data_IF_069248294834
#
_entry.id   IF_069248294834
#
_cell.length_a   1.000
_cell.length_b   1.000
_cell.length_c   1.000
_cell.angle_alpha   90.00
_cell.angle_beta   90.00
_cell.angle_gamma   90.00
#
_symmetry.space_group_name_H-M   'P 1'
#
loop_
_entity.id
_entity.type
_entity.pdbx_description
1 polymer ?
#
# COMPACT_ATOMS: atom_id res chain seq x y z
N UNK A 1 23.12 20.61 10.17
CA UNK A 1 22.90 19.99 10.99
C UNK A 1 22.14 18.81 10.01
N UNK A 2 22.44 17.27 10.74
CA UNK A 2 22.33 16.39 10.06
C UNK A 2 21.08 15.49 10.79
N UNK A 3 20.35 14.89 9.88
CA UNK A 3 19.18 14.43 10.30
C UNK A 3 19.56 12.76 10.99
N UNK A 4 19.38 12.36 11.76
CA UNK A 4 19.54 10.83 12.05
C UNK A 4 18.54 10.16 12.12
N UNK A 5 18.68 9.29 11.43
CA UNK A 5 17.47 8.47 11.70
C UNK A 5 18.02 7.09 12.04
N UNK A 6 17.17 6.68 13.22
CA UNK A 6 17.82 4.92 13.64
C UNK A 6 16.85 4.10 12.77
N UNK A 7 17.63 3.02 12.45
CA UNK A 7 16.72 1.90 12.32
C UNK A 7 17.35 1.04 12.82
N UNK A 8 16.46 -0.23 13.59
CA UNK A 8 16.22 -0.74 14.03
C UNK A 8 15.15 -2.29 14.12
N UNK A 9 15.95 -3.49 13.89
CA UNK A 9 14.87 -4.61 13.79
C UNK A 9 13.96 -4.67 15.51
N UNK A 10 12.74 -4.69 14.81
CA UNK A 10 12.03 -4.44 16.73
C UNK A 10 11.41 -5.97 16.50
N UNK A 11 11.08 -6.45 15.48
CA UNK A 11 10.15 -7.94 15.32
C UNK A 11 10.79 -8.89 14.32
N UNK A 12 11.40 -9.81 14.38
CA UNK A 12 10.75 -11.32 13.64
C UNK A 12 9.70 -11.49 12.72
N UNK A 13 10.07 -12.38 11.69
CA UNK A 13 9.21 -12.39 10.82
C UNK A 13 8.48 -13.47 11.08
N UNK A 14 8.38 -13.89 12.55
CA UNK A 14 7.59 -14.86 13.14
C UNK A 14 6.35 -14.39 13.89
N UNK A 15 6.57 -12.46 14.54
CA UNK A 15 6.30 -11.89 15.07
C UNK A 15 5.24 -11.19 14.39
N UNK A 16 6.03 -10.68 13.31
CA UNK A 16 5.05 -9.90 12.16
C UNK A 16 4.10 -10.86 11.33
N UNK A 17 4.42 -12.20 11.24
CA UNK A 17 3.31 -13.47 10.65
C UNK A 17 1.91 -13.43 11.75
N UNK A 18 1.95 -13.62 13.24
CA UNK A 18 1.45 -13.55 14.48
C UNK A 18 0.49 -12.41 14.44
N UNK A 19 1.17 -11.00 14.44
CA UNK A 19 0.12 -10.02 14.12
C UNK A 19 -0.45 -9.75 12.96
N UNK A 20 0.09 -9.42 12.14
CA UNK A 20 -0.99 -9.49 10.63
C UNK A 20 -1.73 -10.72 10.52
N UNK A 21 -1.73 -11.97 10.69
CA UNK A 21 -2.85 -12.99 10.47
C UNK A 21 -3.90 -12.78 11.48
N UNK A 22 -3.17 -11.66 12.82
CA UNK A 22 -4.47 -11.63 13.77
C UNK A 22 -5.89 -11.16 13.46
N UNK A 23 -7.17 -12.06 13.93
CA UNK A 23 -8.28 -12.06 12.95
C UNK A 23 -8.79 -10.42 13.39
N UNK A 24 -8.10 -9.27 14.74
CA UNK A 24 -8.41 -8.08 14.37
C UNK A 24 -7.00 -6.97 14.39
N UNK A 25 -6.11 -8.03 13.70
CA UNK A 25 -5.31 -6.55 12.54
C UNK A 25 -5.76 -5.82 11.42
N UNK A 26 -5.99 -4.77 11.12
CA UNK A 26 -6.01 -4.02 10.13
C UNK A 26 -5.03 -3.09 10.18
N UNK A 27 -4.59 -3.47 8.16
CA UNK A 27 -3.50 -2.43 8.34
C UNK A 27 -3.94 -0.93 7.83
N UNK A 28 -2.48 -0.63 8.32
CA UNK A 28 -2.45 1.09 8.42
C UNK A 28 -1.05 0.64 7.96
N UNK A 29 -0.61 2.07 7.68
CA UNK A 29 0.93 2.20 6.67
C UNK A 29 1.11 3.86 7.60
N UNK A 30 2.18 3.74 8.29
CA UNK A 30 2.39 5.04 9.39
C UNK A 30 3.63 5.10 8.80
N UNK A 31 3.56 6.20 7.62
CA UNK A 31 4.65 6.99 7.17
C UNK A 31 4.66 8.34 6.96
N UNK A 32 5.45 9.19 7.03
CA UNK A 32 5.28 10.45 7.01
C UNK A 32 4.80 11.13 5.43
N UNK A 33 3.57 12.15 5.49
CA UNK A 33 3.53 13.16 4.02
C UNK A 33 5.03 13.39 3.32
N UNK A 34 5.33 12.56 2.41
CA UNK A 34 6.59 13.02 1.62
C UNK A 34 5.93 13.29 0.36
N UNK A 35 6.72 13.74 -0.75
CA UNK A 35 6.91 14.23 -2.20
C UNK A 35 8.01 13.49 -2.69
N UNK A 36 8.06 12.90 -4.09
CA UNK A 36 9.03 12.62 -4.88
C UNK A 36 9.75 13.27 -4.68
N UNK A 37 9.22 14.89 -5.32
CA UNK A 37 9.94 15.96 -6.07
C UNK A 37 10.01 17.14 -4.83
N UNK A 38 10.69 18.00 -5.08
CA UNK A 38 10.68 18.94 -4.36
C UNK A 38 11.67 18.77 -3.04
N UNK A 39 11.42 20.07 -1.78
CA UNK A 39 12.16 20.12 -1.02
C UNK A 39 11.61 18.85 0.31
N UNK A 40 10.37 18.22 0.09
CA UNK A 40 10.22 17.15 0.95
C UNK A 40 11.00 15.91 0.72
N UNK A 41 11.50 15.55 -0.79
CA UNK A 41 12.02 14.61 -1.43
C UNK A 41 13.49 14.12 -0.67
N UNK A 42 13.64 15.14 0.07
CA UNK A 42 15.21 14.89 0.76
C UNK A 42 15.09 14.13 2.13
N UNK A 43 13.70 14.38 2.64
CA UNK A 43 13.62 14.77 4.62
C UNK A 43 12.81 13.84 4.72
N UNK A 44 11.38 12.77 3.59
CA UNK A 44 10.98 12.26 4.03
C UNK A 44 11.31 11.07 3.06
N UNK A 45 12.33 9.85 3.40
CA UNK A 45 13.18 8.85 3.60
C UNK A 45 12.78 7.75 4.22
N UNK A 46 11.43 7.14 4.00
CA UNK A 46 10.83 5.57 4.37
C UNK A 46 10.10 5.46 2.98
N UNK A 47 10.75 3.82 2.77
CA UNK A 47 10.10 2.71 1.55
C UNK A 47 8.70 3.11 2.10
N UNK A 48 8.46 2.24 3.53
CA UNK A 48 7.20 3.19 3.80
C UNK A 48 5.98 3.29 3.22
N UNK A 49 6.12 4.65 2.84
CA UNK A 49 5.51 5.85 2.35
C UNK A 49 4.72 5.50 1.19
N UNK A 50 5.79 4.88 0.14
CA UNK A 50 5.59 4.65 -1.18
C UNK A 50 5.34 2.70 -0.98
N UNK A 51 5.11 2.11 -0.72
CA UNK A 51 5.59 0.77 -0.56
C UNK A 51 4.44 -0.05 0.14
N UNK A 52 4.17 0.60 1.36
CA UNK A 52 3.90 -0.25 2.61
C UNK A 52 2.69 -1.19 2.30
N UNK A 53 1.71 -0.90 1.38
CA UNK A 53 0.50 -1.79 0.69
C UNK A 53 1.06 -2.87 -0.16
N UNK A 54 2.06 -2.75 -0.70
CA UNK A 54 2.82 -3.64 -1.63
C UNK A 54 3.14 -4.41 -1.13
N UNK A 55 4.63 -4.02 -0.06
CA UNK A 55 5.20 -5.05 0.71
C UNK A 55 4.18 -6.06 1.37
N UNK A 56 3.23 -5.29 1.94
CA UNK A 56 2.49 -6.52 2.81
C UNK A 56 1.95 -7.64 2.04
N UNK A 57 1.21 -6.95 0.72
CA UNK A 57 0.81 -8.10 -0.62
C UNK A 57 1.69 -9.30 -0.99
N UNK A 58 3.01 -8.39 -1.11
CA UNK A 58 3.80 -9.54 -2.07
C UNK A 58 4.73 -10.43 -1.11
N UNK A 59 5.01 -9.71 0.42
CA UNK A 59 5.56 -10.57 1.39
C UNK A 59 4.13 -11.00 1.81
N UNK A 60 3.14 -11.11 2.61
CA UNK A 60 2.27 -11.81 3.65
C UNK A 60 1.58 -12.88 2.26
N UNK A 61 0.87 -12.20 1.66
CA UNK A 61 0.34 -13.11 0.54
C UNK A 61 1.11 -14.05 -0.45
N UNK A 62 2.07 -13.42 -1.17
CA UNK A 62 2.89 -14.14 -2.29
C UNK A 62 3.70 -15.04 -1.87
N UNK A 63 4.74 -14.51 -0.97
CA UNK A 63 6.20 -15.00 -0.37
C UNK A 63 5.78 -16.10 0.53
N UNK A 64 5.21 -15.63 1.86
CA UNK A 64 5.00 -16.29 3.07
C UNK A 64 4.44 -16.92 3.36
N UNK A 65 2.62 -16.41 2.65
CA UNK A 65 1.59 -17.02 2.34
C UNK A 65 0.76 -17.15 3.57
N UNK A 66 1.30 -16.12 4.83
CA UNK A 66 0.84 -15.83 6.42
C UNK A 66 -0.85 -15.65 6.21
N UNK A 67 -1.22 -14.77 4.97
CA UNK A 67 -2.59 -14.74 4.80
C UNK A 67 -2.88 -15.36 3.58
N UNK A 68 -4.10 -15.41 2.88
CA UNK A 68 -5.14 -15.44 1.80
C UNK A 68 -4.74 -14.11 1.17
N UNK A 69 -5.38 -13.65 -0.22
CA UNK A 69 -5.44 -12.30 -0.79
C UNK A 69 -6.62 -11.73 -0.29
N UNK A 70 -7.85 -12.50 -0.11
CA UNK A 70 -9.37 -12.08 0.05
C UNK A 70 -9.17 -11.51 1.58
N UNK A 71 -8.26 -12.10 2.76
CA UNK A 71 -7.90 -11.56 3.91
C UNK A 71 -7.50 -10.45 4.01
N UNK A 72 -6.28 -10.63 2.89
CA UNK A 72 -5.59 -9.01 2.74
C UNK A 72 -5.97 -7.88 2.88
N UNK A 73 -6.64 -7.77 1.55
CA UNK A 73 -7.64 -6.95 0.70
C UNK A 73 -8.55 -6.74 2.32
N UNK A 74 -9.52 -7.55 2.55
CA UNK A 74 -10.45 -7.24 3.73
C UNK A 74 -10.30 -6.27 4.61
N UNK A 75 -8.50 -6.94 5.19
CA UNK A 75 -7.49 -5.99 6.46
C UNK A 75 -7.86 -4.88 5.92
N UNK A 76 -7.31 -3.84 4.61
CA UNK A 76 -6.47 -3.11 4.38
C UNK A 76 -7.92 -2.10 3.40
N UNK A 77 -9.59 -2.67 3.38
CA UNK A 77 -10.38 -1.53 2.90
C UNK A 77 -11.75 -2.09 3.62
N UNK A 78 -12.21 -3.14 3.87
CA UNK A 78 -13.83 -2.94 4.53
C UNK A 78 -13.62 -3.31 6.10
N UNK A 79 -12.62 -4.21 6.76
CA UNK A 79 -12.23 -4.14 8.09
C UNK A 79 -11.99 -2.40 8.38
N UNK A 80 -10.70 -1.53 8.21
CA UNK A 80 -11.13 -0.14 8.24
C UNK A 80 -12.17 1.05 8.00
N UNK A 81 -12.72 0.28 7.05
CA UNK A 81 -13.84 1.13 6.38
C UNK A 81 -15.32 0.95 7.68
N UNK A 82 -15.41 -0.31 8.16
CA UNK A 82 -15.88 -0.53 9.02
C UNK A 82 -15.93 -0.27 10.56
N UNK A 83 -14.36 -0.17 11.04
CA UNK A 83 -14.06 1.04 11.99
C UNK A 83 -14.19 1.97 12.39
N UNK A 84 -14.08 3.16 11.23
CA UNK A 84 -14.21 3.99 10.58
C UNK A 84 -15.64 4.96 10.75
N UNK A 85 -16.36 3.73 10.31
CA UNK A 85 -17.59 4.25 10.37
C UNK A 85 -17.60 4.73 8.80
N UNK A 86 -17.45 4.45 8.05
CA UNK A 86 -17.30 4.80 6.47
C UNK A 86 -17.65 4.11 5.50
N UNK A 87 -19.58 4.74 5.42
CA UNK A 87 -20.60 4.25 4.72
C UNK A 87 -20.66 4.07 3.35
N UNK A 88 -21.02 3.19 2.75
CA UNK A 88 -20.87 3.15 1.46
C UNK A 88 -19.62 2.95 0.89
N UNK A 89 -18.01 2.83 1.54
CA UNK A 89 -16.56 2.22 1.11
C UNK A 89 -16.20 0.93 1.05
N UNK A 90 -14.97 0.49 0.94
CA UNK A 90 -14.35 -0.54 1.46
C UNK A 90 -14.59 -1.93 0.90
N UNK A 91 -16.29 -1.85 0.38
CA UNK A 91 -16.31 -3.02 -0.43
C UNK A 91 -16.87 -2.57 -2.20
N UNK A 92 -17.12 -3.30 -3.27
CA UNK A 92 -17.07 -3.50 -4.14
C UNK A 92 -18.62 -3.91 -4.21
N UNK A 93 -20.06 -2.49 -4.21
CA UNK A 93 -21.34 -2.81 -4.13
C UNK A 93 -22.06 -2.29 -4.87
N UNK A 94 -23.09 -2.42 -5.69
CA UNK A 94 -24.05 -1.55 -6.21
C UNK A 94 -24.44 -0.04 -4.92
N UNK A 95 -24.53 0.91 -5.31
CA UNK A 95 -24.49 1.88 -4.69
C UNK A 95 -23.46 2.93 -3.72
N UNK A 96 -22.77 1.89 -3.91
CA UNK A 96 -21.13 2.05 -2.83
C UNK A 96 -19.94 3.25 -3.70
N UNK A 97 -19.37 4.05 -3.69
CA UNK A 97 -18.46 4.78 -3.59
C UNK A 97 -17.47 3.79 -4.28
N UNK A 98 -17.00 4.47 -5.86
CA UNK A 98 -16.15 3.63 -6.57
C UNK A 98 -14.61 3.92 -6.42
N UNK A 99 -14.08 3.81 -5.09
CA UNK A 99 -12.88 3.42 -4.85
C UNK A 99 -12.56 1.90 -5.36
N UNK A 100 -12.15 2.14 -6.21
CA UNK A 100 -11.61 0.70 -6.70
C UNK A 100 -9.60 0.98 -7.37
N UNK A 101 -9.39 -0.13 -7.28
CA UNK A 101 -7.41 -0.81 -7.12
C UNK A 101 -7.92 -1.84 -8.14
N UNK A 102 -7.18 -1.90 -9.43
CA UNK A 102 -6.97 -2.92 -9.85
C UNK A 102 -5.21 -3.23 -9.72
N UNK A 103 -5.26 -4.51 -9.48
CA UNK A 103 -3.92 -4.80 -9.18
C UNK A 103 -3.70 -6.30 -10.01
N UNK A 104 -2.46 -6.43 -10.43
CA UNK A 104 -2.23 -7.95 -10.56
C UNK A 104 -1.07 -8.53 -10.18
N UNK A 105 -1.23 -9.71 -9.28
CA UNK A 105 -0.67 -9.85 -7.63
C UNK A 105 0.90 -10.55 -8.37
N UNK A 106 0.68 -11.83 -9.56
CA UNK A 106 2.07 -11.94 -9.62
C UNK A 106 3.50 -10.77 -10.38
N UNK A 107 2.73 -9.82 -10.93
CA UNK A 107 3.52 -8.86 -11.12
C UNK A 107 3.89 -7.55 -10.81
N UNK A 108 3.20 -7.80 -9.09
CA UNK A 108 3.51 -6.49 -8.07
C UNK A 108 5.04 -6.65 -7.36
N UNK A 109 5.39 -5.95 -7.94
CA UNK A 109 7.17 -5.58 -6.50
C UNK A 109 7.09 -4.17 -5.72
N UNK A 110 7.50 -5.50 -4.77
CA UNK A 110 8.30 -4.31 -3.37
C UNK A 110 9.72 -3.75 -4.04
N UNK A 111 10.17 -2.41 -4.59
CA UNK A 111 11.34 -2.52 -5.44
C UNK A 111 11.71 -1.22 -3.99
N UNK A 112 11.25 -1.04 -3.03
CA UNK A 112 11.47 0.30 -2.42
C UNK A 112 12.43 -0.60 -1.38
N UNK A 113 13.81 -0.13 -0.84
CA UNK A 113 14.75 -0.42 -0.19
C UNK A 113 14.99 0.80 1.11
N UNK A 114 16.01 0.84 2.24
CA UNK A 114 16.07 1.41 2.91
C UNK A 114 17.23 2.24 2.29
N UNK A 115 18.19 1.40 1.47
CA UNK A 115 18.78 2.51 0.73
C UNK A 115 18.55 3.31 -0.12
N UNK A 116 17.39 2.81 -0.86
CA UNK A 116 16.38 3.50 -1.84
C UNK A 116 14.73 3.36 -1.60
N UNK A 117 14.28 4.28 -0.74
CA UNK A 117 13.15 4.16 0.43
C UNK A 117 12.31 5.29 -1.48
N UNK A 118 12.30 5.84 -2.17
CA UNK A 118 11.63 6.78 -3.09
C UNK A 118 11.66 5.46 -4.22
N UNK A 119 10.67 4.41 -4.53
CA UNK A 119 10.13 3.82 -5.82
C UNK A 119 8.98 3.38 -5.67
N UNK A 120 8.21 4.89 -6.19
CA UNK A 120 7.00 4.50 -7.10
C UNK A 120 7.51 3.22 -7.94
N UNK A 121 6.45 2.30 -7.98
CA UNK A 121 6.58 1.17 -8.83
C UNK A 121 6.32 2.16 -10.51
N UNK A 122 7.22 1.98 -10.86
CA UNK A 122 7.32 2.24 -13.25
C UNK A 122 6.89 0.82 -13.24
N UNK A 123 5.27 0.38 -13.89
CA UNK A 123 5.40 -0.25 -14.82
C UNK A 123 6.56 -0.58 -15.55
N UNK A 124 7.21 -1.57 -15.80
CA UNK A 124 7.66 -1.64 -17.05
C UNK A 124 6.91 -1.54 -18.30
N UNK A 125 7.12 -0.28 -18.97
CA UNK A 125 6.43 -0.48 -20.52
C UNK A 125 5.27 -1.85 -20.78
N UNK A 126 4.56 -1.77 -20.71
CA UNK A 126 3.18 -3.07 -21.33
C UNK A 126 3.30 -1.53 -22.50
N UNK A 127 2.94 -2.14 -23.79
CA UNK A 127 3.01 -1.70 -25.23
C UNK A 127 1.08 -0.52 -25.32
N UNK A 128 0.61 -0.21 -24.35
CA UNK A 128 -0.07 0.68 -24.08
C UNK A 128 0.06 2.35 -24.29
N UNK A 129 -0.42 2.78 -25.64
CA UNK A 129 -0.50 4.06 -25.46
C UNK A 129 -1.38 4.79 -24.71
N UNK A 130 -1.37 4.89 -23.81
CA UNK A 130 -2.57 5.62 -23.09
C UNK A 130 -1.84 6.34 -21.56
N UNK A 131 -2.69 7.12 -20.89
CA UNK A 131 -2.10 7.88 -19.92
C UNK A 131 -2.10 6.90 -18.44
N UNK A 132 -0.86 6.75 -17.74
CA UNK A 132 -0.58 6.57 -16.58
C UNK A 132 -1.68 6.24 -15.59
N UNK A 133 -1.70 4.34 -15.42
CA UNK A 133 -3.44 4.24 -14.39
C UNK A 133 -3.02 4.07 -12.66
N UNK A 134 -1.94 4.37 -12.16
CA UNK A 134 -1.71 4.66 -11.30
C UNK A 134 -2.68 5.78 -9.81
N UNK A 135 -2.40 7.19 -10.93
CA UNK A 135 -3.53 8.29 -10.45
C UNK A 135 -3.92 9.13 -11.58
N UNK A 136 -4.95 8.62 -12.27
CA UNK A 136 -5.65 9.53 -12.93
C UNK A 136 -6.73 10.20 -12.16
N UNK A 137 -6.84 11.49 -11.60
CA UNK A 137 -8.28 11.66 -10.56
C UNK A 137 -8.56 11.35 -11.57
N UNK A 138 -10.17 10.47 -11.23
CA UNK A 138 -11.54 10.37 -11.52
C UNK A 138 -12.41 11.13 -12.04
N UNK A 139 -12.30 11.84 -13.35
CA UNK A 139 -13.30 12.55 -13.67
C UNK A 139 -14.30 11.96 -13.43
N UNK A 140 -15.15 12.84 -12.51
CA UNK A 140 -16.51 12.84 -11.96
C UNK A 140 -17.34 12.61 -13.14
N UNK A 141 -17.68 11.31 -13.45
CA UNK A 141 -18.86 11.00 -14.54
C UNK A 141 -19.82 11.54 -13.96
N UNK A 142 -20.08 13.08 -14.34
CA UNK A 142 -21.44 13.91 -14.12
C UNK A 142 -22.76 12.92 -14.13
N UNK A 143 -23.93 13.18 -13.39
CA UNK A 143 -24.81 13.25 -13.80
C UNK A 143 -25.34 14.82 -13.36
#
# INVERSE_FOLDING_TARGET
MGDLIMVGELFTDEHLAQMVSHPLFSLGVDAYSGSAEGPLARTVTSPLAYCGHVHYLTHHVREKKTLSLEEAIRKMTSMPAKRFGLRGRGALRVGSFADVALLDLERLDDVSTFERPVAYRRHRRAPWAGPHPLLEPFRRLGY
#
